data_IF_950966505149
#
_entry.id   IF_950966505149
#
_cell.length_a   1.000
_cell.length_b   1.000
_cell.length_c   1.000
_cell.angle_alpha   90.00
_cell.angle_beta   90.00
_cell.angle_gamma   90.00
#
_symmetry.space_group_name_H-M   'P 1'
#
loop_
_entity.id
_entity.type
_entity.pdbx_description
1 polymer ?
#
# COMPACT_ATOMS: atom_id res chain seq x y z
N UNK A 1 4.77 2.64 3.09
CA UNK A 1 4.47 3.57 1.76
C UNK A 1 5.74 4.77 1.49
N UNK A 2 6.53 4.61 0.70
CA UNK A 2 7.45 5.40 0.52
C UNK A 2 7.27 6.70 -0.32
N UNK A 3 7.71 8.05 -0.22
CA UNK A 3 7.62 8.78 -1.16
C UNK A 3 9.08 8.73 -2.44
N UNK A 4 8.62 8.49 -3.56
CA UNK A 4 9.35 8.37 -4.71
C UNK A 4 9.11 9.57 -5.65
N UNK A 5 10.22 10.03 -6.01
CA UNK A 5 10.33 11.17 -7.09
C UNK A 5 9.92 11.08 -7.99
N UNK A 6 9.01 11.89 -8.86
CA UNK A 6 8.99 10.95 -10.06
C UNK A 6 10.11 11.53 -11.09
N UNK A 7 10.66 12.50 -11.26
CA UNK A 7 12.13 12.62 -11.84
C UNK A 7 13.00 11.82 -11.23
N UNK A 8 13.32 10.38 -11.74
CA UNK A 8 14.82 10.05 -11.28
C UNK A 8 16.15 10.42 -11.93
N UNK A 9 17.38 10.22 -11.06
CA UNK A 9 18.81 10.76 -11.65
C UNK A 9 19.17 9.85 -12.69
N UNK A 10 19.70 10.00 -13.83
CA UNK A 10 20.55 9.50 -14.64
C UNK A 10 21.20 7.64 -14.01
N UNK A 11 21.62 7.93 -12.87
CA UNK A 11 22.42 7.33 -12.38
C UNK A 11 21.34 6.14 -11.36
N UNK A 12 20.42 6.87 -11.40
CA UNK A 12 19.55 6.17 -10.59
C UNK A 12 18.42 5.12 -11.29
N UNK A 13 18.12 5.77 -12.70
CA UNK A 13 17.66 4.68 -13.87
C UNK A 13 18.95 3.90 -14.33
N UNK A 14 20.06 3.74 -14.01
CA UNK A 14 21.21 2.82 -14.40
C UNK A 14 21.24 1.92 -13.62
N UNK A 15 20.93 2.24 -12.02
CA UNK A 15 20.84 1.04 -11.22
C UNK A 15 19.76 0.23 -11.23
N UNK A 16 19.19 0.59 -11.71
CA UNK A 16 17.15 0.12 -11.56
C UNK A 16 17.87 -0.80 -12.83
N UNK A 17 18.08 -0.62 -14.26
CA UNK A 17 18.18 -1.07 -15.42
C UNK A 17 18.56 -2.52 -14.81
N UNK A 18 20.35 -1.93 -14.64
CA UNK A 18 21.47 -3.59 -14.18
C UNK A 18 20.27 -4.29 -13.25
N UNK A 19 19.61 -3.53 -11.90
CA UNK A 19 19.21 -4.67 -11.10
C UNK A 19 18.06 -5.34 -11.44
N UNK A 20 17.43 -4.99 -13.00
CA UNK A 20 15.84 -5.51 -13.39
C UNK A 20 16.66 -6.59 -14.23
N UNK A 21 17.46 -6.36 -14.90
CA UNK A 21 18.37 -7.41 -15.55
C UNK A 21 18.91 -8.77 -15.24
N UNK A 22 19.32 -8.58 -13.77
CA UNK A 22 19.79 -9.12 -12.96
C UNK A 22 18.59 -10.04 -12.58
N UNK A 23 17.92 -9.75 -12.18
CA UNK A 23 16.23 -10.47 -11.88
C UNK A 23 15.57 -11.39 -12.73
N UNK A 24 15.59 -10.54 -13.87
CA UNK A 24 15.08 -11.54 -15.40
C UNK A 24 15.85 -12.54 -15.45
N UNK A 25 17.83 -12.61 -15.21
CA UNK A 25 18.24 -13.49 -16.00
C UNK A 25 17.76 -14.80 -15.08
N UNK A 26 17.81 -14.67 -13.30
CA UNK A 26 17.49 -14.86 -12.55
C UNK A 26 16.04 -15.89 -12.60
N UNK A 27 15.21 -15.04 -13.46
CA UNK A 27 13.69 -15.82 -13.02
C UNK A 27 13.56 -16.53 -14.71
N UNK A 28 14.28 -16.40 -15.87
CA UNK A 28 14.41 -17.14 -16.74
C UNK A 28 14.97 -18.16 -16.61
N UNK A 29 16.27 -18.34 -15.42
CA UNK A 29 16.57 -19.93 -15.33
C UNK A 29 16.07 -20.53 -14.88
N UNK A 30 14.99 -19.82 -13.59
CA UNK A 30 14.01 -21.48 -12.76
C UNK A 30 12.80 -20.32 -12.53
N UNK A 31 12.08 -20.12 -13.71
CA UNK A 31 10.58 -19.47 -13.32
C UNK A 31 10.24 -20.01 -12.02
N UNK A 32 9.80 -21.35 -12.46
CA UNK A 32 8.73 -21.91 -11.14
C UNK A 32 9.34 -21.65 -9.77
N UNK A 33 10.44 -21.96 -9.30
CA UNK A 33 11.12 -21.76 -8.23
C UNK A 33 11.55 -20.57 -8.07
N UNK A 34 11.88 -19.44 -8.70
CA UNK A 34 11.51 -18.50 -8.55
C UNK A 34 10.61 -17.71 -7.83
N UNK A 35 9.24 -17.50 -8.73
CA UNK A 35 8.48 -17.37 -7.69
C UNK A 35 7.51 -17.52 -6.78
N UNK A 36 7.82 -19.06 -6.58
CA UNK A 36 7.50 -19.91 -5.39
C UNK A 36 7.87 -19.46 -3.96
N UNK A 37 9.03 -18.99 -4.45
CA UNK A 37 10.16 -18.70 -3.03
C UNK A 37 10.07 -16.92 -3.16
N UNK A 38 9.47 -16.46 -4.07
CA UNK A 38 9.49 -14.60 -3.93
C UNK A 38 8.46 -13.87 -2.80
N UNK A 39 8.94 -14.08 -1.90
CA UNK A 39 8.11 -13.46 -0.43
C UNK A 39 7.89 -11.72 -0.73
N UNK A 40 7.03 -11.08 -0.96
CA UNK A 40 7.62 -9.27 -0.91
C UNK A 40 6.26 -9.51 0.29
N UNK A 41 6.41 -7.62 0.47
CA UNK A 41 6.12 -7.36 2.13
C UNK A 41 6.21 -5.64 1.67
N UNK A 42 5.20 -5.16 1.48
CA UNK A 42 4.98 -3.10 1.69
C UNK A 42 3.94 -2.85 2.13
N UNK A 43 4.28 -1.79 3.10
CA UNK A 43 3.17 -1.17 4.28
C UNK A 43 2.25 0.01 3.16
N UNK A 44 1.03 -0.23 3.27
CA UNK A 44 0.05 0.67 2.94
C UNK A 44 -0.72 1.94 4.03
N UNK A 45 -0.50 2.84 4.00
CA UNK A 45 -1.24 4.00 4.71
C UNK A 45 -3.21 3.74 4.45
N UNK A 46 -3.95 3.40 5.92
CA UNK A 46 -5.02 2.64 5.55
C UNK A 46 -5.55 4.07 6.78
N UNK A 47 -6.19 4.99 5.96
CA UNK A 47 -6.77 6.05 6.70
C UNK A 47 -7.79 5.63 7.78
N UNK A 48 -7.76 6.63 9.11
CA UNK A 48 -9.62 6.27 9.58
C UNK A 48 -10.02 6.92 10.38
N UNK A 49 -10.80 7.49 9.76
CA UNK A 49 -11.26 9.13 10.25
C UNK A 49 -12.32 8.76 11.94
N UNK A 50 -11.30 9.63 12.54
CA UNK A 50 -11.82 9.75 13.52
C UNK A 50 -12.74 11.30 14.03
N UNK A 51 -14.31 10.97 14.16
CA UNK A 51 -14.69 12.51 14.49
C UNK A 51 -14.49 13.48 15.65
N UNK A 52 -14.18 14.42 15.15
CA UNK A 52 -14.29 14.97 16.28
C UNK A 52 -14.90 15.91 17.13
N UNK A 53 -15.98 16.05 16.26
CA UNK A 53 -17.04 17.00 16.42
C UNK A 53 -18.40 15.84 16.66
N UNK A 54 -19.59 16.70 17.07
CA UNK A 54 -20.57 15.82 17.05
C UNK A 54 -21.54 15.64 15.51
N UNK A 55 -21.25 16.65 14.76
CA UNK A 55 -21.54 17.11 13.43
C UNK A 55 -20.69 16.33 12.56
N UNK A 56 -19.91 15.89 12.70
CA UNK A 56 -18.67 15.05 11.62
C UNK A 56 -19.32 13.45 12.11
N UNK A 57 -19.47 13.50 13.02
CA UNK A 57 -19.53 11.89 14.14
C UNK A 57 -21.06 11.52 13.20
N UNK A 58 -22.12 12.41 12.93
CA UNK A 58 -23.40 11.92 12.24
C UNK A 58 -23.39 10.94 11.29
N UNK A 59 -23.66 9.70 11.86
CA UNK A 59 -24.20 8.24 10.89
C UNK A 59 -25.53 8.33 10.22
N UNK A 60 -25.84 7.54 9.36
CA UNK A 60 -27.01 7.35 8.66
C UNK A 60 -27.38 6.02 9.56
N UNK A 61 -28.77 6.58 9.97
CA UNK A 61 -29.49 5.41 10.82
C UNK A 61 -30.96 4.88 10.15
N UNK A 62 -31.34 3.79 10.09
CA UNK A 62 -32.42 3.33 9.52
C UNK A 62 -33.66 3.76 10.64
N UNK A 63 -34.88 4.78 10.05
CA UNK A 63 -35.69 4.87 10.75
C UNK A 63 -36.38 3.82 12.07
N UNK A 64 -36.74 4.50 13.09
CA UNK A 64 -37.21 3.40 14.14
C UNK A 64 -36.26 2.62 15.10
N UNK A 65 -34.44 2.79 14.47
CA UNK A 65 -33.11 2.24 15.54
C UNK A 65 -32.69 3.65 16.16
N UNK A 66 -32.19 2.97 17.04
CA UNK A 66 -31.36 3.83 17.75
C UNK A 66 -29.93 3.81 17.48
N UNK A 67 -29.93 5.47 17.09
CA UNK A 67 -28.16 5.87 17.01
C UNK A 67 -27.13 5.35 17.95
N UNK A 68 -26.08 4.63 17.09
CA UNK A 68 -24.92 4.05 17.96
C UNK A 68 -24.65 4.87 19.17
N UNK A 69 -24.33 3.97 20.18
CA UNK A 69 -23.81 5.04 21.37
C UNK A 69 -22.39 5.13 21.11
N UNK A 70 -22.00 5.93 20.96
CA UNK A 70 -20.30 7.01 21.77
C UNK A 70 -19.55 6.06 23.10
N UNK A 71 -19.11 5.23 22.69
CA UNK A 71 -18.01 5.09 24.04
C UNK A 71 -16.83 5.91 23.70
N UNK A 72 -16.85 6.64 25.14
CA UNK A 72 -15.39 7.64 25.15
C UNK A 72 -14.50 7.22 26.15
#
# INVERSE_FOLDING_TARGET
AQWVPHSLTMEQKHIRMRLSQQHLERFRKNKKDFVRRFITMDETWVYHHDPESKQEAKEWCEPGTSAPKRVR
#
